data_IF_280210037654
#
_entry.id   IF_280210037654
#
_cell.length_a   1.000
_cell.length_b   1.000
_cell.length_c   1.000
_cell.angle_alpha   90.00
_cell.angle_beta   90.00
_cell.angle_gamma   90.00
#
_symmetry.space_group_name_H-M   'P 1'
#
loop_
_entity.id
_entity.type
_entity.pdbx_description
1 polymer ?
#
# COMPACT_ATOMS: atom_id res chain seq x y z
N UNK A 1 -53.51 -1.06 5.82
CA UNK A 1 -52.38 -1.19 5.50
C UNK A 1 -50.93 -0.82 6.31
N UNK A 2 -50.62 -2.03 6.16
CA UNK A 2 -49.22 -1.46 7.39
C UNK A 2 -47.50 -1.12 6.48
N UNK A 3 -47.78 0.00 6.82
CA UNK A 3 -46.22 0.96 6.14
C UNK A 3 -45.18 0.16 6.64
N UNK A 4 -44.21 -0.87 6.03
CA UNK A 4 -42.93 -1.27 6.47
C UNK A 4 -42.32 0.13 6.01
N UNK A 5 -41.46 0.28 6.84
CA UNK A 5 -40.31 1.31 7.00
C UNK A 5 -39.29 0.81 6.38
N UNK A 6 -38.99 1.12 5.55
CA UNK A 6 -38.25 1.21 4.50
C UNK A 6 -36.73 0.74 5.66
N UNK A 7 -36.24 -0.67 5.03
CA UNK A 7 -35.05 -1.11 6.01
C UNK A 7 -33.66 -0.56 5.16
N UNK A 8 -33.40 0.26 6.23
CA UNK A 8 -32.65 1.16 5.09
C UNK A 8 -30.88 -0.21 5.55
N UNK A 9 -30.52 0.07 4.52
CA UNK A 9 -28.99 -1.17 4.60
C UNK A 9 -28.22 0.08 4.93
N UNK A 10 -27.22 -0.20 5.70
CA UNK A 10 -26.33 0.43 6.55
C UNK A 10 -25.31 -0.08 6.23
N UNK A 11 -24.03 0.58 5.29
CA UNK A 11 -22.32 -0.01 5.17
C UNK A 11 -21.50 0.42 6.46
N UNK A 12 -20.80 -0.27 6.88
CA UNK A 12 -19.64 0.41 7.48
C UNK A 12 -18.83 1.07 7.18
N UNK A 13 -17.82 1.83 7.43
CA UNK A 13 -17.07 2.68 7.06
C UNK A 13 -15.96 1.92 6.22
N UNK A 14 -15.52 0.61 7.04
CA UNK A 14 -15.07 -0.48 6.29
C UNK A 14 -14.77 -0.71 5.03
N UNK A 15 -15.84 -0.69 4.22
CA UNK A 15 -15.97 -1.28 2.99
C UNK A 15 -15.74 0.29 2.21
N UNK A 16 -15.27 1.41 2.50
CA UNK A 16 -15.20 2.33 1.35
C UNK A 16 -12.96 2.43 2.04
N UNK A 17 -12.67 3.02 0.51
CA UNK A 17 -11.47 3.45 0.77
C UNK A 17 -11.04 4.57 1.51
N UNK A 18 -10.06 4.69 2.10
CA UNK A 18 -9.30 6.06 3.15
C UNK A 18 -9.65 7.22 2.34
N UNK A 19 -9.51 7.46 0.76
CA UNK A 19 -9.57 8.57 0.46
C UNK A 19 -11.28 8.83 -0.13
N UNK A 20 -12.30 7.84 0.30
CA UNK A 20 -13.70 7.92 -0.44
C UNK A 20 -14.11 8.86 1.11
N UNK A 21 -13.47 8.88 2.38
CA UNK A 21 -13.53 9.35 4.04
C UNK A 21 -13.33 10.70 4.13
N UNK A 22 -13.66 11.56 3.94
CA UNK A 22 -13.23 13.03 4.77
C UNK A 22 -13.11 12.70 5.75
N UNK A 23 -11.88 13.27 6.36
CA UNK A 23 -11.31 13.29 8.15
C UNK A 23 -11.06 14.82 8.01
N UNK A 24 -10.67 15.50 7.28
CA UNK A 24 -10.14 16.74 7.52
C UNK A 24 -11.19 17.75 6.29
N UNK A 25 -11.67 18.77 7.06
CA UNK A 25 -11.98 20.29 5.81
C UNK A 25 -11.17 21.57 5.87
N UNK A 26 -10.87 21.90 4.60
CA UNK A 26 -10.28 23.02 4.47
C UNK A 26 -10.96 24.68 4.70
N UNK A 27 -10.13 25.50 5.15
CA UNK A 27 -10.88 26.83 5.55
C UNK A 27 -9.88 27.54 5.03
N UNK A 28 -10.18 28.75 5.19
CA UNK A 28 -9.17 29.66 4.52
C UNK A 28 -9.26 31.34 5.30
N UNK A 29 -8.17 31.57 6.00
CA UNK A 29 -8.21 32.64 7.06
C UNK A 29 -8.18 33.58 6.02
N UNK A 30 -9.17 34.65 6.60
CA UNK A 30 -9.44 35.68 5.78
C UNK A 30 -8.62 36.62 6.00
N UNK A 31 -7.35 36.76 6.85
CA UNK A 31 -6.57 38.28 7.10
C UNK A 31 -5.37 37.92 6.74
N UNK A 32 -5.13 36.33 6.89
CA UNK A 32 -3.61 35.81 6.14
C UNK A 32 -3.70 35.26 5.11
N UNK A 33 -4.47 34.48 4.35
CA UNK A 33 -4.74 34.03 3.51
C UNK A 33 -4.54 32.34 3.66
N UNK A 34 -3.74 32.34 4.41
CA UNK A 34 -3.55 30.77 5.09
C UNK A 34 -4.40 29.80 4.85
N UNK A 35 -4.41 28.61 3.96
CA UNK A 35 -5.25 27.03 4.03
C UNK A 35 -4.96 26.52 5.70
N UNK A 36 -6.21 26.44 6.19
CA UNK A 36 -6.32 25.93 7.75
C UNK A 36 -6.97 24.92 7.89
N UNK A 37 -6.74 23.36 7.77
CA UNK A 37 -6.91 21.97 7.54
C UNK A 37 -7.21 21.71 8.99
N UNK A 38 -8.53 21.40 9.17
CA UNK A 38 -9.11 21.13 10.73
C UNK A 38 -9.97 20.06 10.73
N UNK A 39 -9.56 18.46 12.04
CA UNK A 39 -9.89 17.16 11.40
C UNK A 39 -11.37 17.92 12.20
N UNK A 40 -12.34 16.97 11.52
CA UNK A 40 -13.58 16.53 11.74
C UNK A 40 -13.96 16.05 12.63
N UNK A 41 -15.10 16.19 13.67
CA UNK A 41 -15.62 15.18 14.93
C UNK A 41 -16.07 13.86 14.41
N UNK A 42 -16.61 14.13 13.27
CA UNK A 42 -17.69 12.98 13.21
C UNK A 42 -16.85 13.10 11.60
N UNK A 43 -16.41 12.03 10.87
CA UNK A 43 -16.04 11.68 9.65
C UNK A 43 -17.62 11.86 8.55
N UNK A 44 -17.14 12.13 7.21
CA UNK A 44 -18.06 12.00 6.27
C UNK A 44 -17.41 11.46 4.90
N UNK A 45 -18.46 10.74 4.18
CA UNK A 45 -18.28 9.91 2.74
C UNK A 45 -17.80 10.70 2.01
N UNK A 46 -17.44 11.15 0.82
CA UNK A 46 -17.24 11.87 -0.09
C UNK A 46 -18.85 11.66 -0.55
N UNK A 47 -18.76 12.63 -1.52
CA UNK A 47 -19.77 12.77 -2.09
C UNK A 47 -19.94 11.54 -3.11
N UNK A 48 -21.02 11.14 -3.68
CA UNK A 48 -20.82 9.82 -4.42
C UNK A 48 -19.97 8.65 -3.96
N UNK A 49 -19.49 8.50 -3.33
CA UNK A 49 -18.36 7.54 -2.49
C UNK A 49 -19.27 5.79 -2.29
N UNK A 50 -18.91 5.02 -3.14
CA UNK A 50 -19.67 3.60 -3.32
C UNK A 50 -18.55 2.92 -2.88
N UNK A 51 -18.79 1.58 -1.83
CA UNK A 51 -18.54 0.86 -1.64
C UNK A 51 -17.39 0.12 -2.07
N UNK A 52 -16.04 -0.04 -1.75
CA UNK A 52 -15.53 -1.06 -2.83
C UNK A 52 -14.42 -2.52 -2.25
N UNK A 53 -14.90 -2.22 -1.06
CA UNK A 53 -14.03 -3.18 -0.39
C UNK A 53 -15.00 -4.30 0.34
N UNK A 54 -14.47 -5.97 -0.55
CA UNK A 54 -15.60 -6.74 -0.11
C UNK A 54 -15.08 -7.91 0.53
N UNK A 55 -14.69 -8.17 1.98
CA UNK A 55 -14.44 -9.01 2.94
C UNK A 55 -14.40 -10.47 2.10
N UNK A 56 -15.59 -11.27 2.19
CA UNK A 56 -16.04 -12.24 1.76
C UNK A 56 -15.96 -12.55 -0.03
N UNK A 57 -15.69 -11.41 -0.35
CA UNK A 57 -15.70 -11.40 -2.53
C UNK A 57 -14.04 -11.50 -2.57
N UNK A 58 -13.57 -12.17 -3.65
CA UNK A 58 -12.45 -12.38 -4.54
C UNK A 58 -11.88 -10.84 -4.46
N UNK A 59 -10.54 -10.74 -4.37
CA UNK A 59 -10.06 -9.82 -3.91
C UNK A 59 -10.17 -8.94 -5.47
N UNK A 60 -10.05 -9.32 -6.56
CA UNK A 60 -9.98 -8.85 -7.86
C UNK A 60 -11.58 -8.30 -8.45
N UNK A 61 -12.97 -7.92 -7.51
CA UNK A 61 -14.08 -7.40 -7.27
C UNK A 61 -13.84 -6.42 -5.96
N UNK A 62 -13.22 -6.20 -5.00
CA UNK A 62 -12.65 -5.22 -4.19
C UNK A 62 -11.63 -4.33 -5.25
N UNK A 63 -11.91 -3.43 -5.16
CA UNK A 63 -10.90 -1.78 -5.75
C UNK A 63 -10.04 -1.54 -4.62
N UNK A 64 -9.74 -2.45 -3.66
CA UNK A 64 -8.58 -2.55 -2.09
C UNK A 64 -7.54 -2.45 -2.96
N UNK A 65 -6.72 -1.16 -3.39
CA UNK A 65 -5.58 -1.08 -3.91
C UNK A 65 -4.93 -2.69 -4.42
N UNK A 66 -5.88 -2.46 -5.83
CA UNK A 66 -4.97 -4.61 -6.44
C UNK A 66 -4.06 -3.80 -6.82
N UNK A 67 -2.98 -4.66 -6.66
CA UNK A 67 -1.24 -4.26 -7.05
C UNK A 67 -1.97 -4.06 -8.62
N UNK A 68 -1.16 -2.84 -9.08
CA UNK A 68 -0.70 -2.62 -10.45
C UNK A 68 0.23 -3.45 -11.32
N UNK A 69 -0.47 -4.43 -12.31
CA UNK A 69 0.32 -5.07 -12.83
C UNK A 69 1.72 -4.28 -13.18
N UNK A 70 2.71 -5.26 -12.75
CA UNK A 70 4.18 -4.96 -12.39
C UNK A 70 4.42 -4.55 -13.79
N UNK A 71 4.73 -3.16 -14.47
CA UNK A 71 5.12 -2.87 -16.00
C UNK A 71 6.28 -4.45 -15.83
N UNK A 72 6.04 -4.43 -17.52
CA UNK A 72 7.34 -5.44 -18.23
C UNK A 72 8.91 -5.18 -17.57
N UNK A 73 8.91 -4.00 -17.63
CA UNK A 73 9.96 -2.90 -17.18
C UNK A 73 10.32 -3.10 -16.15
N UNK A 74 10.13 -3.12 -14.98
CA UNK A 74 10.16 -2.93 -13.62
C UNK A 74 10.20 -4.83 -13.34
N UNK A 75 9.68 -5.49 -13.72
CA UNK A 75 9.64 -7.17 -13.68
C UNK A 75 11.26 -7.70 -14.14
N UNK A 76 11.66 -7.00 -15.39
CA UNK A 76 13.10 -6.97 -16.00
C UNK A 76 13.67 -6.79 -14.86
N UNK A 77 13.89 -5.64 -14.44
CA UNK A 77 14.34 -4.47 -13.67
C UNK A 77 14.80 -5.64 -12.25
N UNK A 78 13.91 -6.15 -12.09
CA UNK A 78 13.43 -7.09 -10.02
C UNK A 78 14.53 -8.37 -10.78
N UNK A 79 14.44 -8.53 -12.09
CA UNK A 79 15.22 -10.05 -12.16
C UNK A 79 16.80 -9.78 -12.27
N UNK A 80 16.83 -8.83 -12.90
CA UNK A 80 18.73 -8.15 -12.84
C UNK A 80 19.27 -8.14 -11.70
N UNK A 81 18.07 -7.46 -10.99
CA UNK A 81 18.73 -6.70 -9.59
C UNK A 81 19.89 -8.56 -8.62
N UNK A 82 18.35 -9.19 -8.77
CA UNK A 82 18.41 -10.40 -8.30
C UNK A 82 19.75 -11.45 -8.63
N UNK A 83 19.52 -11.53 -10.12
CA UNK A 83 20.91 -11.66 -10.29
C UNK A 83 22.28 -11.16 -10.13
N UNK A 84 22.41 -9.82 -9.66
CA UNK A 84 23.34 -8.88 -9.79
C UNK A 84 23.69 -9.14 -8.03
N UNK A 85 22.80 -9.31 -7.10
CA UNK A 85 22.78 -9.75 -5.62
C UNK A 85 23.41 -10.90 -5.24
N UNK A 86 22.75 -12.13 -6.56
CA UNK A 86 23.40 -13.34 -6.39
C UNK A 86 24.80 -13.31 -6.61
N UNK A 87 25.44 -12.83 -7.65
CA UNK A 87 26.52 -12.63 -8.23
C UNK A 87 27.23 -11.96 -7.18
N UNK A 88 27.10 -11.27 -6.65
CA UNK A 88 27.76 -10.00 -5.51
C UNK A 88 28.22 -10.88 -4.48
N UNK A 89 27.18 -12.14 -3.37
CA UNK A 89 27.15 -12.88 -2.59
C UNK A 89 27.96 -14.29 -2.96
N UNK A 90 28.38 -14.48 -4.23
CA UNK A 90 28.82 -15.58 -4.52
C UNK A 90 30.33 -15.18 -4.56
N UNK A 91 30.43 -13.60 -5.28
CA UNK A 91 32.16 -13.56 -4.95
C UNK A 91 32.59 -13.26 -4.26
N UNK A 92 31.84 -12.61 -2.99
CA UNK A 92 32.65 -12.48 -1.42
C UNK A 92 32.66 -13.74 -0.59
N UNK A 93 31.31 -14.93 -0.66
CA UNK A 93 32.24 -16.07 -0.36
C UNK A 93 32.93 -16.68 -0.61
N UNK A 94 33.49 -16.69 -2.07
CA UNK A 94 34.87 -17.09 -3.01
C UNK A 94 35.71 -16.36 -2.66
N UNK A 95 35.78 -15.42 -2.18
CA UNK A 95 36.86 -14.44 -1.50
C UNK A 95 37.16 -14.75 -0.38
N UNK A 96 36.17 -14.95 0.72
CA UNK A 96 36.59 -15.71 2.30
C UNK A 96 36.86 -16.90 1.74
N UNK A 97 36.49 -17.93 1.25
CA UNK A 97 37.24 -19.34 1.39
C UNK A 97 38.27 -19.42 0.57
N UNK A 98 39.09 -18.35 0.00
CA UNK A 98 40.42 -18.49 -1.04
C UNK A 98 41.30 -18.19 0.61
N UNK A 99 40.47 -16.74 1.08
CA UNK A 99 41.44 -16.33 2.01
C UNK A 99 41.58 -17.21 3.52
N UNK A 100 40.74 -18.06 3.68
CA UNK A 100 40.61 -18.76 4.58
C UNK A 100 41.26 -20.24 4.60
N UNK A 101 41.79 -21.07 3.25
CA UNK A 101 42.76 -21.67 2.53
C UNK A 101 43.76 -21.27 2.63
N UNK A 102 43.71 -20.23 2.55
CA UNK A 102 45.38 -19.43 2.77
C UNK A 102 45.87 -19.29 3.46
N UNK A 103 44.75 -19.00 4.83
CA UNK A 103 45.25 -18.77 6.34
C UNK A 103 45.98 -19.97 6.60
N UNK A 104 45.17 -21.50 6.55
CA UNK A 104 45.36 -22.56 6.71
C UNK A 104 46.50 -23.32 6.31
N UNK A 105 47.29 -22.80 5.25
CA UNK A 105 48.29 -23.39 4.82
C UNK A 105 49.62 -22.99 5.43
N UNK A 106 49.42 -21.66 5.77
CA UNK A 106 50.58 -21.05 7.00
C UNK A 106 51.08 -21.74 8.31
N UNK A 107 49.75 -22.79 8.74
CA UNK A 107 49.83 -23.22 10.11
C UNK A 107 50.37 -24.11 10.70
N UNK A 108 50.55 -24.77 8.72
CA UNK A 108 50.98 -26.24 9.15
C UNK A 108 52.76 -26.42 8.66
#
# INVERSE_FOLDING_TARGET
>A
MSEKKPHLEVVCELHFSDDAIRRYTETYDIKTGEKICVPLKRFKLQNFAVPTIFKDFPTYLSNSANPARECPEQRLQILENEHLQRSIQASIISKNLKKRNHLLRFQN
#
